data_IF_900336340809
#
_entry.id   IF_900336340809
#
_cell.length_a   1.000
_cell.length_b   1.000
_cell.length_c   1.000
_cell.angle_alpha   90.00
_cell.angle_beta   90.00
_cell.angle_gamma   90.00
#
_symmetry.space_group_name_H-M   'P 1'
#
loop_
_entity.id
_entity.type
_entity.pdbx_description
1 polymer ?
#
# COMPACT_ATOMS: atom_id res chain seq x y z
N UNK A 1 37.70 60.94 -7.57
CA UNK A 1 36.53 59.93 -8.52
C UNK A 1 36.93 58.55 -8.39
N UNK A 2 36.05 57.94 -7.58
CA UNK A 2 34.63 57.44 -8.33
C UNK A 2 35.23 56.77 -9.69
N UNK A 3 34.91 55.41 -9.52
CA UNK A 3 33.65 54.81 -9.53
C UNK A 3 33.37 52.87 -9.11
N UNK A 4 33.13 52.45 -9.04
CA UNK A 4 32.40 51.29 -8.74
C UNK A 4 31.94 50.64 -9.38
N UNK A 5 32.71 49.06 -9.67
CA UNK A 5 31.83 48.28 -10.34
C UNK A 5 31.78 46.78 -9.48
N UNK A 6 31.08 47.00 -8.33
CA UNK A 6 31.27 45.60 -7.96
C UNK A 6 30.17 44.33 -8.85
N UNK A 7 30.83 43.84 -9.55
CA UNK A 7 30.34 43.41 -10.72
C UNK A 7 30.14 41.85 -10.02
N UNK A 8 28.83 41.64 -9.31
CA UNK A 8 27.84 40.68 -9.20
C UNK A 8 27.81 38.98 -9.75
N UNK A 9 28.87 38.65 -8.93
CA UNK A 9 29.13 37.21 -9.20
C UNK A 9 28.27 36.97 -8.35
N UNK A 10 27.08 36.70 -8.73
CA UNK A 10 25.77 35.25 -8.69
C UNK A 10 26.26 34.40 -8.89
N UNK A 11 26.69 33.69 -7.81
CA UNK A 11 27.60 32.18 -7.84
C UNK A 11 26.33 31.45 -7.14
N UNK A 12 24.96 31.14 -8.59
CA UNK A 12 24.83 30.31 -8.76
C UNK A 12 24.15 29.52 -7.45
N UNK A 13 23.29 29.43 -6.60
CA UNK A 13 23.08 28.61 -5.79
C UNK A 13 21.66 27.64 -6.57
N UNK A 14 22.74 26.97 -7.90
CA UNK A 14 21.96 26.30 -8.79
C UNK A 14 22.83 25.18 -8.72
N UNK A 15 22.69 23.85 -7.91
CA UNK A 15 23.55 22.52 -8.18
C UNK A 15 23.72 21.36 -6.70
N UNK A 16 23.18 22.12 -5.54
CA UNK A 16 22.87 20.98 -4.60
C UNK A 16 21.44 21.44 -4.13
N UNK A 17 20.19 21.26 -4.83
CA UNK A 17 19.31 20.03 -4.40
C UNK A 17 19.87 18.81 -4.67
N UNK A 18 20.34 18.41 -3.31
CA UNK A 18 20.73 17.05 -2.87
C UNK A 18 18.89 16.30 -2.80
N UNK A 19 18.35 16.15 -4.05
CA UNK A 19 17.75 14.93 -4.10
C UNK A 19 18.29 13.82 -4.03
N UNK A 20 18.65 13.34 -2.59
CA UNK A 20 18.86 11.88 -2.07
C UNK A 20 17.53 11.62 -1.61
N UNK A 21 16.22 11.37 -2.19
CA UNK A 21 15.42 10.45 -1.72
C UNK A 21 15.57 9.21 -2.58
N UNK A 22 16.38 9.05 -3.52
CA UNK A 22 16.50 7.43 -3.44
C UNK A 22 16.34 6.75 -2.79
N UNK A 23 15.93 6.74 -1.46
CA UNK A 23 15.13 5.19 -0.67
C UNK A 23 15.29 3.97 -2.22
N UNK A 24 15.79 3.21 -2.64
CA UNK A 24 15.79 2.10 -3.77
C UNK A 24 15.39 1.40 -2.34
N UNK A 25 14.27 1.23 -1.84
CA UNK A 25 13.96 0.37 -1.03
C UNK A 25 14.07 -0.92 -1.47
N UNK A 26 15.85 -1.49 -1.15
CA UNK A 26 15.91 -3.23 -2.24
C UNK A 26 14.91 -3.96 -1.68
N UNK A 27 13.98 -3.67 -2.61
CA UNK A 27 12.64 -4.41 -2.77
C UNK A 27 12.77 -6.18 -3.52
N UNK A 28 12.89 -6.95 -2.83
CA UNK A 28 13.21 -8.23 -2.88
C UNK A 28 13.37 -8.89 -4.47
N UNK A 29 14.77 -9.68 -4.62
CA UNK A 29 15.73 -9.59 -5.28
C UNK A 29 14.75 -10.55 -7.03
N UNK A 30 13.54 -11.08 -6.52
CA UNK A 30 12.24 -12.04 -7.19
C UNK A 30 11.57 -10.55 -7.71
N UNK A 31 11.49 -9.75 -8.22
CA UNK A 31 10.15 -8.99 -8.49
C UNK A 31 9.51 -9.76 -9.69
N UNK A 32 9.13 -10.28 -10.50
CA UNK A 32 8.32 -10.92 -11.36
C UNK A 32 7.38 -9.74 -12.00
N UNK A 33 7.45 -8.96 -13.13
CA UNK A 33 7.05 -8.04 -13.69
C UNK A 33 5.14 -8.39 -14.15
N UNK A 34 4.99 -9.11 -13.33
CA UNK A 34 3.40 -9.82 -13.55
C UNK A 34 2.88 -9.51 -12.20
N UNK A 35 1.32 -8.98 -12.58
CA UNK A 35 0.52 -8.60 -11.67
C UNK A 35 -0.15 -10.06 -10.89
N UNK A 36 -0.05 -9.64 -9.26
CA UNK A 36 -0.10 -10.67 -8.19
C UNK A 36 -2.09 -11.26 -8.43
N UNK A 37 -2.58 -12.29 -8.35
CA UNK A 37 -3.39 -12.53 -8.17
C UNK A 37 -3.59 -13.16 -6.75
N UNK A 38 -4.38 -11.98 -5.98
CA UNK A 38 -4.90 -12.04 -3.95
C UNK A 38 -6.14 -12.66 -4.47
N UNK A 39 -5.96 -13.93 -3.87
CA UNK A 39 -7.35 -14.47 -2.89
C UNK A 39 -7.11 -15.22 -1.92
N UNK A 40 -8.43 -14.67 -1.09
CA UNK A 40 -8.30 -14.85 0.42
C UNK A 40 -9.70 -14.80 0.95
N UNK A 41 -10.09 -15.92 2.49
CA UNK A 41 -11.20 -15.95 2.54
C UNK A 41 -11.33 -15.03 3.80
N UNK A 42 -12.34 -14.25 4.28
CA UNK A 42 -12.39 -13.65 5.35
C UNK A 42 -13.21 -14.12 6.44
N UNK A 43 -12.84 -14.43 7.58
CA UNK A 43 -13.34 -14.81 9.14
C UNK A 43 -13.22 -13.57 9.93
N UNK A 44 -14.21 -14.35 11.04
CA UNK A 44 -13.92 -13.02 12.41
C UNK A 44 -12.90 -14.81 13.71
N UNK A 45 -13.13 -13.70 14.89
CA UNK A 45 -12.29 -14.50 15.68
C UNK A 45 -12.75 -16.00 16.16
N UNK A 46 -14.04 -16.84 15.73
CA UNK A 46 -14.49 -17.73 16.30
C UNK A 46 -14.53 -18.52 14.52
N UNK A 47 -13.42 -18.00 13.64
CA UNK A 47 -13.48 -19.01 12.28
C UNK A 47 -15.18 -18.58 11.33
N UNK A 48 -15.97 -17.40 11.30
CA UNK A 48 -17.10 -17.71 10.97
C UNK A 48 -16.47 -16.69 9.83
N UNK A 49 -17.00 -17.16 8.56
CA UNK A 49 -16.93 -16.43 7.35
C UNK A 49 -17.41 -14.86 7.25
N UNK A 50 -16.94 -13.90 6.77
CA UNK A 50 -17.80 -12.45 6.93
C UNK A 50 -17.93 -12.09 5.50
N UNK A 51 -19.37 -12.10 5.23
CA UNK A 51 -20.00 -11.39 3.95
C UNK A 51 -20.15 -10.20 3.89
N UNK A 52 -20.06 -9.57 2.27
CA UNK A 52 -19.80 -8.24 2.31
C UNK A 52 -18.73 -6.98 3.25
N UNK A 53 -17.77 -7.80 3.23
CA UNK A 53 -16.29 -7.48 3.58
C UNK A 53 -16.04 -6.49 2.43
N UNK A 54 -15.90 -4.59 1.98
CA UNK A 54 -15.52 -3.68 1.40
C UNK A 54 -13.55 -4.03 1.33
N UNK A 55 -13.16 -4.17 0.28
CA UNK A 55 -11.38 -4.87 0.80
C UNK A 55 -10.92 -3.03 -0.17
N UNK A 56 -10.06 -2.69 0.68
CA UNK A 56 -9.21 -1.39 -0.18
C UNK A 56 -8.03 -1.56 0.15
N UNK A 57 -7.21 -0.48 -0.39
CA UNK A 57 -5.60 -0.65 -0.60
C UNK A 57 -5.13 0.66 0.00
N UNK A 58 -4.33 1.26 0.45
CA UNK A 58 -3.74 2.61 0.55
C UNK A 58 -2.51 3.29 -0.65
N UNK A 59 -3.01 2.47 -0.99
CA UNK A 59 -2.24 2.83 -2.66
C UNK A 59 -2.91 3.67 -3.55
N UNK A 60 -4.11 2.76 -3.33
CA UNK A 60 -5.04 3.56 -4.18
C UNK A 60 -6.18 4.18 -3.33
N UNK A 61 -6.11 5.57 -2.75
CA UNK A 61 -7.16 5.87 -2.46
C UNK A 61 -8.63 6.27 -2.76
N UNK A 62 -9.34 5.96 -2.27
CA UNK A 62 -11.09 5.75 -2.72
C UNK A 62 -11.32 4.33 -3.87
N UNK A 63 -10.63 3.66 -4.01
CA UNK A 63 -11.16 2.48 -4.88
C UNK A 63 -10.88 1.30 -3.85
N UNK A 64 -12.45 0.33 -3.95
CA UNK A 64 -12.49 -0.34 -3.83
C UNK A 64 -12.04 -1.65 -4.58
N UNK A 65 -11.55 -2.64 -3.99
CA UNK A 65 -10.52 -3.77 -4.79
C UNK A 65 -11.66 -4.84 -4.61
N UNK A 66 -12.49 -5.33 -3.98
CA UNK A 66 -13.19 -6.56 -3.63
C UNK A 66 -13.92 -5.85 -2.54
N UNK A 67 -15.25 -7.40 -3.07
CA UNK A 67 -16.36 -7.41 -1.69
C UNK A 67 -16.19 -8.60 -1.48
N UNK A 68 -16.60 -9.30 -0.05
CA UNK A 68 -16.46 -10.59 0.38
C UNK A 68 -17.53 -11.12 -0.11
N UNK A 69 -17.68 -12.53 -0.89
CA UNK A 69 -19.18 -12.98 -0.90
C UNK A 69 -19.21 -13.92 0.17
N UNK A 70 -20.70 -14.36 0.37
CA UNK A 70 -21.04 -14.81 1.80
C UNK A 70 -20.42 -16.41 1.99
N UNK A 71 -19.54 -16.99 1.59
CA UNK A 71 -18.12 -17.87 2.14
C UNK A 71 -17.25 -16.92 2.68
N UNK A 72 -17.18 -15.50 2.63
CA UNK A 72 -15.81 -14.61 2.68
C UNK A 72 -14.97 -14.48 1.97
N UNK A 73 -14.90 -15.33 0.94
CA UNK A 73 -13.97 -15.15 -0.13
C UNK A 73 -13.86 -13.65 -0.37
N UNK A 74 -13.23 -13.34 -1.12
CA UNK A 74 -12.48 -11.94 -2.33
C UNK A 74 -11.55 -12.26 -2.74
N UNK A 75 -11.41 -11.78 -4.12
CA UNK A 75 -10.12 -11.81 -4.78
C UNK A 75 -9.97 -10.62 -5.55
N UNK A 76 -8.79 -10.27 -6.15
CA UNK A 76 -8.59 -8.96 -6.72
C UNK A 76 -7.34 -9.33 -7.88
N UNK A 77 -6.36 -8.57 -8.26
CA UNK A 77 -5.35 -8.17 -9.32
C UNK A 77 -4.66 -7.22 -8.28
N UNK A 78 -3.76 -7.23 -7.93
CA UNK A 78 -2.48 -5.52 -7.15
C UNK A 78 -1.48 -5.76 -8.56
N UNK A 79 -0.67 -4.58 -8.46
CA UNK A 79 0.74 -4.22 -9.28
C UNK A 79 1.84 -5.87 -8.55
N UNK A 80 2.71 -5.15 -8.92
CA UNK A 80 3.99 -5.76 -8.93
C UNK A 80 4.06 -6.05 -7.79
N UNK A 81 5.65 -6.31 -7.11
CA UNK A 81 6.00 -7.08 -5.68
C UNK A 81 6.04 -5.82 -4.48
N UNK A 82 6.08 -6.32 -3.45
CA UNK A 82 6.31 -4.69 -2.57
C UNK A 82 5.41 -5.03 -1.49
N UNK A 83 5.33 -4.26 -0.59
CA UNK A 83 4.54 -4.27 0.47
C UNK A 83 2.63 -3.66 0.51
N UNK A 84 1.97 -4.01 0.49
CA UNK A 84 0.15 -3.46 0.09
C UNK A 84 -0.66 -3.34 1.97
N UNK A 85 -1.18 -2.40 1.74
CA UNK A 85 -1.79 -2.42 3.50
C UNK A 85 -3.16 -2.40 2.68
N UNK A 86 -3.91 -3.45 3.31
CA UNK A 86 -5.27 -3.30 3.39
C UNK A 86 -5.70 -3.08 4.10
N UNK A 87 -7.34 -2.59 4.16
CA UNK A 87 -8.11 -2.20 4.77
C UNK A 87 -9.76 -2.73 4.43
N UNK A 88 -9.77 -3.13 5.43
CA UNK A 88 -11.08 -4.26 5.96
C UNK A 88 -12.33 -3.35 6.14
N UNK A 89 -13.39 -3.02 5.70
CA UNK A 89 -14.12 -2.68 6.07
C UNK A 89 -15.85 -3.90 6.07
N UNK A 90 -15.82 -3.86 7.36
CA UNK A 90 -16.86 -5.04 7.62
C UNK A 90 -18.54 -4.21 7.43
N UNK A 91 -19.64 -5.04 7.34
CA UNK A 91 -20.94 -4.31 7.20
C UNK A 91 -21.37 -3.89 8.20
N UNK A 92 -20.50 -3.77 9.57
CA UNK A 92 -20.88 -3.08 10.78
C UNK A 92 -19.86 -1.39 11.06
N UNK A 93 -19.63 -1.79 9.65
CA UNK A 93 -18.46 -0.32 9.58
C UNK A 93 -17.49 -0.03 10.12
N UNK A 94 -16.73 -1.09 10.94
CA UNK A 94 -15.78 -1.89 12.05
C UNK A 94 -14.11 -1.66 10.70
N UNK A 95 -13.58 -1.11 10.84
CA UNK A 95 -12.36 -1.06 10.01
C UNK A 95 -11.09 -1.83 10.42
N UNK A 96 -10.39 -2.52 9.79
CA UNK A 96 -9.49 -3.42 10.08
C UNK A 96 -8.54 -3.08 8.88
N UNK A 97 -6.90 -3.32 9.44
CA UNK A 97 -5.37 -2.52 8.81
C UNK A 97 -5.08 -3.74 8.85
N UNK A 98 -4.57 -4.22 8.09
CA UNK A 98 -3.01 -5.72 7.65
C UNK A 98 -2.41 -5.47 6.81
N UNK A 99 -1.11 -5.10 7.26
CA UNK A 99 0.44 -4.62 6.19
C UNK A 99 0.64 -6.15 5.73
N UNK A 100 0.67 -6.60 3.96
CA UNK A 100 1.18 -7.71 3.71
C UNK A 100 2.00 -7.73 3.25
N UNK A 101 3.18 -8.77 2.71
CA UNK A 101 4.04 -8.54 1.19
C UNK A 101 2.78 -8.97 0.24
N UNK A 102 3.09 -8.57 -1.17
CA UNK A 102 1.87 -8.70 -1.83
C UNK A 102 2.25 -10.19 -2.50
N UNK A 103 3.41 -10.79 -2.81
CA UNK A 103 3.15 -12.40 -3.11
C UNK A 103 2.77 -13.01 -1.66
N UNK A 104 2.90 -12.61 -0.41
CA UNK A 104 2.34 -13.48 0.65
C UNK A 104 1.45 -13.00 1.58
N UNK A 105 0.30 -12.64 0.90
CA UNK A 105 -0.95 -12.45 1.74
C UNK A 105 -1.58 -13.56 1.71
N UNK A 106 -1.92 -13.99 3.24
CA UNK A 106 -2.73 -15.39 3.38
C UNK A 106 -3.79 -15.72 2.94
N UNK A 107 -4.08 -17.15 2.67
CA UNK A 107 -5.40 -17.56 2.04
C UNK A 107 -6.37 -17.27 2.88
N UNK A 108 -6.40 -16.98 4.55
CA UNK A 108 -7.12 -16.99 5.21
C UNK A 108 -6.68 -15.66 6.25
N UNK A 109 -7.75 -14.91 6.37
CA UNK A 109 -7.37 -13.65 7.10
C UNK A 109 -8.50 -13.65 8.01
N UNK A 110 -8.18 -13.41 9.42
CA UNK A 110 -8.83 -13.38 10.52
C UNK A 110 -8.76 -11.63 10.64
N UNK A 111 -10.23 -11.27 11.30
CA UNK A 111 -10.32 -10.07 11.35
C UNK A 111 -10.36 -9.70 13.22
N UNK A 112 -9.28 -10.22 14.27
CA UNK A 112 -9.93 -10.19 15.44
C UNK A 112 -8.91 -8.87 16.29
N UNK A 113 -10.10 -8.01 16.99
CA UNK A 113 -9.30 -7.06 17.70
C UNK A 113 -8.73 -7.24 18.44
N UNK A 114 -7.54 -6.60 18.19
CA UNK A 114 -6.38 -6.35 19.23
C UNK A 114 -6.66 -5.80 20.51
N UNK A 115 -7.65 -6.36 21.20
CA UNK A 115 -7.84 -5.76 22.97
C UNK A 115 -6.14 -5.55 23.15
#
# INVERSE_FOLDING_TARGET
>A
MKENLIALLICIVVGTGVIVMVMYNKGSENCKGVAIHIKSVIVDGNNLSISNVKVYADSIVNKELAISNSQGEFEFYTGVCGKITLQFVTPDEEIYTKKYDRGHVPKLIRLENKH
#
